data_IF_328375451718
#
_entry.id   IF_328375451718
#
_cell.length_a   1.000
_cell.length_b   1.000
_cell.length_c   1.000
_cell.angle_alpha   90.00
_cell.angle_beta   90.00
_cell.angle_gamma   90.00
#
_symmetry.space_group_name_H-M   'P 1'
#
loop_
_entity.id
_entity.type
_entity.pdbx_description
1 polymer ?
#
# COMPACT_ATOMS: atom_id res chain seq x y z
N UNK A 1 -21.04 -29.64 11.22
CA UNK A 1 -19.80 -30.28 9.96
C UNK A 1 -18.74 -29.83 9.67
N UNK A 2 -17.96 -30.75 10.50
CA UNK A 2 -16.44 -30.07 10.35
C UNK A 2 -16.34 -31.11 8.41
N UNK A 3 -16.32 -30.54 7.59
CA UNK A 3 -15.78 -30.70 6.37
C UNK A 3 -14.12 -31.56 6.20
N UNK A 4 -14.09 -32.35 6.01
CA UNK A 4 -13.03 -33.41 6.21
C UNK A 4 -12.11 -32.09 5.11
N UNK A 5 -10.94 -31.65 5.28
CA UNK A 5 -9.60 -31.09 4.45
C UNK A 5 -9.65 -32.29 3.82
N UNK A 6 -9.27 -32.34 2.30
CA UNK A 6 -8.71 -33.32 1.70
C UNK A 6 -7.19 -32.83 2.34
N UNK A 7 -6.32 -34.53 2.18
CA UNK A 7 -4.90 -34.00 2.44
C UNK A 7 -4.07 -33.13 1.16
N UNK A 8 -4.64 -33.01 0.11
CA UNK A 8 -4.29 -31.88 -0.79
C UNK A 8 -4.46 -30.38 -0.30
N UNK A 9 -5.75 -30.20 0.36
CA UNK A 9 -5.85 -28.85 1.17
C UNK A 9 -5.03 -28.37 2.26
N UNK A 10 -5.19 -29.79 3.16
CA UNK A 10 -4.07 -29.50 4.37
C UNK A 10 -2.50 -29.16 3.67
N UNK A 11 -1.90 -29.96 2.93
CA UNK A 11 -0.46 -29.58 2.78
C UNK A 11 -0.12 -28.50 1.42
N UNK A 12 -0.93 -28.18 0.72
CA UNK A 12 -0.74 -27.09 -0.24
C UNK A 12 0.14 -26.17 -0.57
N UNK A 13 0.68 -25.04 0.82
CA UNK A 13 1.49 -24.78 0.91
C UNK A 13 2.90 -25.81 0.59
N UNK A 14 3.32 -26.61 1.72
CA UNK A 14 4.16 -27.82 1.38
C UNK A 14 4.14 -27.64 -0.06
N UNK A 15 3.53 -28.38 -0.33
CA UNK A 15 3.45 -29.01 -2.20
C UNK A 15 4.10 -27.85 -2.79
N UNK A 16 3.86 -26.31 -3.12
CA UNK A 16 3.95 -25.46 -3.72
C UNK A 16 5.24 -24.89 -3.45
N UNK A 17 5.88 -25.21 -2.04
CA UNK A 17 7.15 -24.81 -1.59
C UNK A 17 8.44 -25.83 -2.61
N UNK A 18 7.77 -26.86 -1.97
CA UNK A 18 8.33 -28.50 -2.62
C UNK A 18 8.84 -28.38 -4.06
N UNK A 19 7.45 -27.93 -5.02
CA UNK A 19 7.70 -27.74 -6.13
C UNK A 19 8.29 -26.90 -6.96
N UNK A 20 8.01 -25.82 -6.16
CA UNK A 20 9.03 -24.40 -6.69
C UNK A 20 10.10 -24.39 -6.20
N UNK A 21 10.78 -25.09 -4.97
CA UNK A 21 12.21 -24.91 -4.67
C UNK A 21 12.72 -26.16 -5.83
N UNK A 22 12.10 -26.83 -6.39
CA UNK A 22 12.62 -28.12 -7.73
C UNK A 22 12.79 -27.22 -8.73
N UNK A 23 11.93 -26.44 -9.04
CA UNK A 23 12.00 -25.87 -10.13
C UNK A 23 13.15 -24.62 -9.79
N UNK A 24 13.56 -23.98 -8.70
CA UNK A 24 14.96 -23.07 -8.53
C UNK A 24 15.69 -23.90 -9.09
N UNK A 25 15.88 -24.86 -8.25
CA UNK A 25 17.00 -25.64 -8.77
C UNK A 25 17.28 -26.21 -10.01
N UNK A 26 16.27 -26.74 -11.12
CA UNK A 26 16.08 -26.93 -12.28
C UNK A 26 16.49 -25.39 -13.26
N UNK A 27 15.91 -24.05 -12.91
CA UNK A 27 16.13 -23.05 -13.50
C UNK A 27 18.04 -22.45 -13.35
N UNK A 28 18.48 -23.36 -12.28
CA UNK A 28 19.45 -22.63 -12.02
C UNK A 28 20.75 -23.32 -12.85
N UNK A 29 20.61 -24.42 -13.12
CA UNK A 29 21.39 -25.46 -14.49
C UNK A 29 20.72 -25.52 -15.93
N UNK A 30 19.26 -24.60 -15.98
CA UNK A 30 19.35 -24.60 -17.06
C UNK A 30 19.14 -23.64 -18.16
N UNK A 31 18.91 -21.88 -17.47
CA UNK A 31 19.29 -20.82 -17.95
C UNK A 31 20.57 -20.59 -18.61
N UNK A 32 20.40 -19.75 -19.62
CA UNK A 32 21.57 -19.99 -20.58
C UNK A 32 22.53 -18.61 -19.94
N UNK A 33 22.37 -17.94 -19.06
CA UNK A 33 23.18 -16.87 -18.31
C UNK A 33 24.78 -17.60 -17.57
N UNK A 34 25.35 -16.64 -17.10
CA UNK A 34 26.32 -16.82 -15.88
C UNK A 34 25.76 -17.38 -14.76
N UNK A 35 26.81 -18.38 -13.90
CA UNK A 35 26.14 -19.14 -13.12
C UNK A 35 25.61 -18.22 -11.72
N UNK A 36 26.14 -16.99 -11.90
CA UNK A 36 25.62 -15.67 -10.63
C UNK A 36 24.36 -15.20 -11.25
N UNK A 37 24.28 -15.26 -12.43
CA UNK A 37 22.86 -14.48 -12.90
C UNK A 37 21.96 -15.72 -13.04
N UNK A 38 21.93 -16.94 -13.42
CA UNK A 38 21.14 -17.67 -13.25
C UNK A 38 20.66 -18.18 -11.64
N UNK A 39 21.65 -18.34 -10.65
CA UNK A 39 21.03 -18.06 -9.46
C UNK A 39 20.29 -16.99 -8.81
N UNK A 40 20.58 -16.14 -9.15
CA UNK A 40 19.32 -14.51 -8.81
C UNK A 40 18.89 -14.38 -9.35
N UNK A 41 18.31 -14.90 -11.07
CA UNK A 41 16.96 -15.30 -11.43
C UNK A 41 16.05 -15.90 -10.97
N UNK A 42 16.68 -17.66 -10.73
CA UNK A 42 15.96 -18.46 -10.25
C UNK A 42 15.66 -17.81 -8.70
N UNK A 43 16.24 -17.18 -7.78
CA UNK A 43 15.75 -16.73 -6.95
C UNK A 43 14.96 -16.01 -6.52
N UNK A 44 14.98 -14.68 -8.03
CA UNK A 44 13.94 -14.22 -8.02
C UNK A 44 12.17 -14.92 -8.19
N UNK A 45 12.39 -15.91 -9.27
CA UNK A 45 11.20 -17.00 -9.49
C UNK A 45 10.84 -17.00 -8.67
N UNK A 46 11.58 -17.88 -7.56
CA UNK A 46 10.95 -18.53 -6.51
C UNK A 46 10.53 -17.80 -5.53
N UNK A 47 11.10 -16.39 -5.10
CA UNK A 47 10.19 -15.72 -4.25
C UNK A 47 9.21 -15.35 -4.78
N UNK A 48 8.97 -15.11 -5.98
CA UNK A 48 7.85 -14.34 -6.56
C UNK A 48 6.86 -14.93 -6.95
N UNK A 49 7.00 -16.66 -7.14
CA UNK A 49 6.02 -17.60 -6.83
C UNK A 49 5.25 -18.05 -5.26
N UNK A 50 6.15 -17.83 -4.53
CA UNK A 50 5.75 -18.19 -3.33
C UNK A 50 5.10 -16.49 -2.89
N UNK A 51 5.37 -15.41 -3.06
CA UNK A 51 4.50 -13.95 -3.01
C UNK A 51 3.31 -14.11 -3.89
N UNK A 52 2.98 -14.36 -4.94
CA UNK A 52 1.91 -14.53 -5.82
C UNK A 52 0.95 -15.74 -5.61
N UNK A 53 1.09 -16.80 -5.36
CA UNK A 53 1.00 -17.94 -4.76
C UNK A 53 0.34 -17.81 -3.00
N UNK A 54 0.85 -16.63 -2.06
CA UNK A 54 0.80 -16.98 -1.31
C UNK A 54 0.60 -17.75 -0.62
N UNK A 55 1.37 -18.96 -0.22
CA UNK A 55 1.52 -20.12 -0.47
C UNK A 55 2.15 -20.03 1.40
N UNK A 56 2.84 -18.83 2.04
CA UNK A 56 3.15 -18.69 2.74
C UNK A 56 3.07 -17.05 2.99
N UNK A 57 2.60 -16.90 4.59
CA UNK A 57 2.61 -15.44 4.85
C UNK A 57 3.83 -15.00 4.46
N UNK A 58 3.38 -13.34 3.96
CA UNK A 58 4.39 -13.07 3.02
C UNK A 58 5.83 -12.34 4.03
N UNK A 59 5.54 -12.11 5.36
CA UNK A 59 6.48 -11.97 6.27
C UNK A 59 7.46 -13.21 6.11
N UNK A 60 7.07 -14.32 6.20
CA UNK A 60 8.24 -15.72 6.18
C UNK A 60 8.85 -15.16 4.71
N UNK A 61 8.06 -15.76 3.64
CA UNK A 61 8.78 -15.17 2.16
C UNK A 61 9.57 -14.32 2.46
N UNK A 62 9.41 -13.66 2.72
CA UNK A 62 10.86 -12.50 3.09
C UNK A 62 11.76 -12.44 3.61
N UNK A 63 11.51 -13.31 4.68
CA UNK A 63 12.91 -14.19 5.71
C UNK A 63 13.64 -14.71 4.78
N UNK A 64 12.71 -15.88 3.97
CA UNK A 64 13.23 -16.96 2.90
C UNK A 64 14.66 -16.26 1.98
N UNK A 65 13.74 -14.74 1.81
CA UNK A 65 15.31 -13.56 0.93
C UNK A 65 16.49 -14.12 1.37
N UNK A 66 17.08 -13.85 2.14
CA UNK A 66 17.97 -13.66 3.00
C UNK A 66 19.03 -14.96 2.69
N UNK A 67 17.91 -15.69 3.40
CA UNK A 67 18.14 -17.35 4.01
C UNK A 67 18.63 -18.00 2.44
N UNK A 68 17.86 -18.23 1.66
CA UNK A 68 17.93 -18.55 0.21
C UNK A 68 19.62 -17.92 -0.50
N UNK A 69 19.50 -17.34 -0.71
CA UNK A 69 20.42 -15.77 -1.26
C UNK A 69 21.97 -16.47 -0.74
N UNK A 70 22.22 -16.25 0.93
CA UNK A 70 22.69 -17.30 1.22
C UNK A 70 23.20 -18.61 0.72
N UNK A 71 22.36 -18.89 1.15
CA UNK A 71 22.71 -20.35 0.69
C UNK A 71 23.08 -21.03 -0.70
N UNK A 72 22.56 -20.06 -1.96
CA UNK A 72 23.28 -19.91 -3.13
C UNK A 72 24.45 -19.21 -3.13
N UNK A 73 25.26 -18.58 -1.81
CA UNK A 73 26.54 -18.25 -2.35
C UNK A 73 26.27 -16.70 -3.18
N UNK A 74 25.29 -15.98 -3.30
CA UNK A 74 25.25 -14.75 -3.88
C UNK A 74 25.52 -13.50 -3.10
N UNK A 75 25.24 -13.80 -1.70
CA UNK A 75 25.52 -12.72 -0.51
C UNK A 75 25.82 -13.26 0.44
N UNK A 76 26.09 -12.65 0.89
CA UNK A 76 27.24 -12.73 2.82
C UNK A 76 26.18 -12.35 3.42
N UNK A 77 25.98 -12.83 4.96
CA UNK A 77 25.02 -12.74 5.69
C UNK A 77 25.11 -11.38 6.09
N UNK A 78 26.10 -11.31 6.49
CA UNK A 78 26.33 -9.47 6.82
C UNK A 78 25.65 -8.44 6.11
N UNK A 79 25.73 -8.20 5.05
CA UNK A 79 25.54 -7.93 3.50
C UNK A 79 23.71 -7.92 3.53
N UNK A 80 23.32 -9.52 3.46
CA UNK A 80 21.87 -9.91 3.48
C UNK A 80 21.21 -9.06 4.59
N UNK A 81 21.85 -9.22 5.42
CA UNK A 81 20.78 -8.41 7.03
C UNK A 81 20.47 -7.54 7.01
N UNK A 82 21.69 -6.72 6.72
CA UNK A 82 21.49 -5.21 6.82
C UNK A 82 21.04 -4.44 6.03
N UNK A 83 19.71 -4.64 5.34
CA UNK A 83 18.89 -3.87 4.58
C UNK A 83 17.76 -4.23 6.12
N UNK A 84 17.07 -5.18 6.87
CA UNK A 84 16.88 -5.02 7.65
C UNK A 84 16.70 -3.98 8.49
N UNK A 85 17.87 -3.36 8.79
CA UNK A 85 18.12 -2.18 9.37
C UNK A 85 18.54 -0.39 8.96
N UNK A 86 17.59 -0.25 7.60
CA UNK A 86 17.56 1.08 6.77
C UNK A 86 17.00 1.78 8.04
N UNK A 87 17.43 3.18 7.63
CA UNK A 87 16.35 3.83 8.29
C UNK A 87 15.15 4.33 7.46
N UNK A 88 14.91 3.95 6.72
CA UNK A 88 13.64 4.09 5.92
C UNK A 88 12.19 3.20 6.65
N UNK A 89 13.15 1.97 6.82
CA UNK A 89 12.10 1.15 8.06
C UNK A 89 11.76 1.46 9.13
N UNK A 90 12.52 2.22 9.89
CA UNK A 90 12.34 2.84 11.07
C UNK A 90 11.43 4.54 10.97
N UNK A 91 11.61 4.85 10.09
CA UNK A 91 10.22 6.09 9.26
C UNK A 91 9.13 5.45 9.01
N UNK A 92 8.77 4.31 8.52
CA UNK A 92 7.84 3.39 8.28
C UNK A 92 7.73 2.83 9.75
N UNK A 93 8.32 2.26 10.39
CA UNK A 93 7.63 2.32 12.20
C UNK A 93 7.05 3.48 13.00
N UNK A 94 7.39 4.36 12.83
CA UNK A 94 7.40 5.56 13.28
C UNK A 94 6.14 5.70 12.92
N UNK A 95 5.25 5.77 11.72
CA UNK A 95 4.17 6.22 10.71
C UNK A 95 3.12 5.12 11.28
N UNK A 96 3.83 3.54 11.56
CA UNK A 96 2.57 2.58 12.09
C UNK A 96 2.49 2.85 13.57
N UNK A 97 3.60 3.21 14.50
CA UNK A 97 3.10 3.80 15.49
C UNK A 97 2.26 4.49 15.92
N UNK A 98 1.89 6.21 15.03
CA UNK A 98 0.87 6.99 15.07
C UNK A 98 0.17 6.29 14.60
N UNK A 99 -0.37 5.39 13.32
CA UNK A 99 -1.14 4.87 13.52
C UNK A 99 -1.82 3.83 14.03
N UNK A 100 -1.11 3.20 14.64
CA UNK A 100 -1.85 2.15 16.48
C UNK A 100 -2.23 3.23 16.99
N UNK A 101 -1.69 4.31 17.74
CA UNK A 101 -2.09 5.22 18.63
C UNK A 101 -3.75 5.95 18.04
N UNK A 102 -3.49 6.30 17.23
CA UNK A 102 -5.07 6.94 16.45
C UNK A 102 -5.94 5.92 17.12
N UNK A 103 -5.99 4.58 16.53
CA UNK A 103 -6.95 3.53 16.30
C UNK A 103 -7.20 3.08 17.91
N UNK A 104 -6.02 3.00 18.79
CA UNK A 104 -5.84 2.93 20.82
C UNK A 104 -7.15 3.92 20.93
N UNK A 105 -6.56 5.19 20.36
CA UNK A 105 -7.24 6.28 21.11
C UNK A 105 -8.77 6.44 20.30
N UNK A 106 -9.36 5.64 19.57
CA UNK A 106 -10.70 5.63 18.46
C UNK A 106 -11.06 6.80 18.26
N UNK A 107 -9.45 7.73 17.97
CA UNK A 107 -9.86 9.29 17.32
C UNK A 107 -10.11 9.21 15.54
N UNK A 108 -9.60 7.86 15.13
CA UNK A 108 -10.36 7.69 13.60
C UNK A 108 -11.93 7.50 13.78
N UNK A 109 -12.87 6.97 15.03
CA UNK A 109 -14.08 6.87 15.34
C UNK A 109 -14.52 8.18 14.90
N UNK A 110 -13.68 8.74 16.11
CA UNK A 110 -14.36 10.44 16.72
C UNK A 110 -13.80 11.49 15.31
N UNK A 111 -13.23 10.80 14.83
CA UNK A 111 -13.06 12.27 13.25
C UNK A 111 -14.23 11.41 12.54
N UNK A 112 -14.18 10.81 12.20
CA UNK A 112 -15.07 10.17 10.94
C UNK A 112 -16.68 10.82 11.29
N UNK A 113 -17.33 10.18 12.90
CA UNK A 113 -18.29 10.72 13.85
C UNK A 113 -18.83 12.16 13.58
N UNK A 114 -17.65 12.64 13.95
CA UNK A 114 -18.07 14.11 14.12
C UNK A 114 -18.05 14.96 12.48
N UNK A 115 -17.51 14.82 11.79
CA UNK A 115 -17.68 15.01 10.13
C UNK A 115 -18.45 14.75 9.64
N UNK A 116 -19.18 13.70 10.01
CA UNK A 116 -20.63 13.35 9.06
C UNK A 116 -21.51 13.84 9.85
N UNK A 117 -21.64 14.22 11.14
CA UNK A 117 -22.57 14.84 11.81
C UNK A 117 -22.61 16.28 11.35
N UNK A 118 -21.73 17.20 10.46
CA UNK A 118 -21.86 18.38 9.97
C UNK A 118 -22.51 17.90 8.29
N UNK A 119 -22.88 17.31 8.33
CA UNK A 119 -23.70 17.28 6.81
C UNK A 119 -25.67 17.86 7.30
N UNK A 120 -25.47 17.50 8.64
CA UNK A 120 -26.84 17.71 9.13
C UNK A 120 -28.05 16.79 8.74
N UNK A 121 -28.47 15.67 8.27
CA UNK A 121 -28.85 14.91 7.68
C UNK A 121 -28.98 15.02 6.53
N UNK A 122 -28.51 15.27 5.76
CA UNK A 122 -28.23 15.99 4.00
C UNK A 122 -27.40 14.35 3.49
N UNK A 123 -27.97 13.70 3.26
CA UNK A 123 -27.14 11.84 2.82
C UNK A 123 -26.54 12.25 1.52
N UNK A 124 -26.20 12.88 0.54
CA UNK A 124 -25.08 13.38 -0.68
C UNK A 124 -23.76 14.42 0.42
N UNK A 125 -24.36 14.58 0.85
CA UNK A 125 -23.17 15.67 1.76
C UNK A 125 -22.46 14.51 3.00
N UNK A 126 -23.76 13.85 3.54
CA UNK A 126 -22.75 12.35 4.37
C UNK A 126 -22.13 11.79 3.78
N UNK A 127 -22.37 11.48 2.60
CA UNK A 127 -21.56 10.25 1.48
C UNK A 127 -20.60 10.83 1.23
N UNK A 128 -20.35 12.19 0.53
CA UNK A 128 -19.00 13.11 0.71
C UNK A 128 -18.18 12.73 1.60
N UNK A 129 -18.73 13.52 2.56
CA UNK A 129 -17.69 13.52 4.16
C UNK A 129 -17.29 12.21 4.38
N UNK A 130 -18.06 11.03 4.39
CA UNK A 130 -18.03 9.60 4.57
C UNK A 130 -16.38 8.99 3.46
N UNK A 131 -16.43 9.28 1.96
CA UNK A 131 -15.62 9.22 1.19
C UNK A 131 -13.95 10.21 1.36
N UNK A 132 -14.24 11.35 1.90
CA UNK A 132 -13.51 12.06 2.12
C UNK A 132 -12.73 11.75 3.25
N UNK A 133 -13.60 11.78 4.15
CA UNK A 133 -13.39 11.39 5.58
C UNK A 133 -11.95 9.46 5.34
N UNK A 134 -12.86 9.04 5.00
CA UNK A 134 -12.13 7.71 4.52
C UNK A 134 -10.60 7.72 4.08
N UNK A 135 -10.58 8.65 2.42
CA UNK A 135 -9.26 8.81 1.97
C UNK A 135 -8.38 9.25 2.70
N UNK A 136 -8.85 10.53 3.65
CA UNK A 136 -7.57 11.20 4.59
C UNK A 136 -7.47 10.46 5.90
N UNK A 137 -8.49 9.40 6.30
CA UNK A 137 -8.00 8.60 7.20
C UNK A 137 -6.73 7.41 6.67
N UNK A 138 -7.09 7.26 5.31
CA UNK A 138 -6.23 6.02 4.84
C UNK A 138 -4.87 6.29 3.80
N UNK A 139 -4.30 7.80 4.26
CA UNK A 139 -3.39 8.27 3.69
C UNK A 139 -2.56 8.18 4.86
N UNK A 140 -2.75 7.32 6.23
CA UNK A 140 -2.31 7.36 7.64
C UNK A 140 -1.97 6.05 8.17
N UNK A 141 -3.70 5.78 7.89
CA UNK A 141 -3.70 4.30 8.46
C UNK A 141 -4.19 3.38 7.50
N UNK A 142 -3.47 2.21 6.96
CA UNK A 142 -3.77 0.69 6.66
C UNK A 142 -4.80 0.82 6.13
N UNK A 143 -4.85 0.50 4.54
CA UNK A 143 -6.37 0.43 4.35
C UNK A 143 -7.76 -0.27 4.90
N UNK A 144 -7.23 -1.83 5.35
CA UNK A 144 -7.41 -2.62 5.34
C UNK A 144 -8.29 -2.33 6.90
N UNK A 145 -7.63 -1.52 8.11
CA UNK A 145 -8.16 -0.90 9.14
C UNK A 145 -8.78 0.12 9.39
N UNK A 146 -8.80 1.33 8.18
CA UNK A 146 -9.88 1.94 8.00
C UNK A 146 -10.99 1.65 7.52
N UNK A 147 -10.90 0.17 6.40
CA UNK A 147 -11.86 0.17 5.89
C UNK A 147 -13.20 -0.61 7.03
N UNK A 148 -11.95 -1.63 7.59
CA UNK A 148 -13.43 -2.34 9.01
C UNK A 148 -13.73 -0.92 10.16
N UNK A 149 -13.03 -0.24 10.41
CA UNK A 149 -13.34 0.97 11.13
C UNK A 149 -14.58 1.54 10.62
N UNK A 150 -14.90 1.46 9.24
CA UNK A 150 -15.09 2.58 8.60
C UNK A 150 -16.87 2.35 8.63
N UNK A 151 -17.09 0.52 8.22
CA UNK A 151 -17.85 -0.07 8.27
C UNK A 151 -19.07 0.14 8.97
N UNK A 152 -19.16 -0.18 10.29
CA UNK A 152 -20.39 -0.46 10.99
C UNK A 152 -20.39 1.30 11.05
N UNK A 153 -19.68 2.27 11.00
CA UNK A 153 -20.27 3.68 10.37
C UNK A 153 -21.44 3.93 9.51
N UNK A 154 -20.73 3.42 8.39
CA UNK A 154 -21.28 3.15 7.26
C UNK A 154 -22.51 2.88 7.53
N UNK A 155 -23.10 1.25 7.89
CA UNK A 155 -23.86 0.78 8.08
C UNK A 155 -24.70 1.79 8.98
N UNK A 156 -24.54 2.08 10.30
CA UNK A 156 -24.87 2.69 10.97
C UNK A 156 -25.66 3.88 10.23
N UNK A 157 -25.02 4.56 9.20
CA UNK A 157 -25.36 5.96 8.52
C UNK A 157 -26.76 5.44 7.56
N UNK A 158 -26.37 4.18 7.34
CA UNK A 158 -27.42 3.37 6.15
C UNK A 158 -28.96 3.08 6.73
N UNK A 159 -28.57 3.11 8.24
CA UNK A 159 -30.00 2.67 9.37
C UNK A 159 -31.41 3.03 9.08
N UNK A 160 -31.91 2.24 9.10
CA UNK A 160 -33.51 3.08 8.25
C UNK A 160 -33.44 3.13 6.48
N UNK A 161 -32.80 2.86 5.58
CA UNK A 161 -33.22 2.81 4.67
C UNK A 161 -33.35 1.19 4.08
N UNK A 162 -34.30 1.21 4.06
CA UNK A 162 -34.87 -0.25 3.57
C UNK A 162 -33.24 -0.91 2.17
N UNK A 163 -32.81 -1.86 2.17
CA UNK A 163 -31.65 -2.45 1.51
C UNK A 163 -31.80 -3.06 0.75
N UNK A 164 -33.18 -3.95 0.53
CA UNK A 164 -33.36 -4.91 -0.85
C UNK A 164 -34.42 -3.56 -1.80
N UNK A 165 -34.85 -2.75 -1.38
CA UNK A 165 -35.37 -1.68 -2.52
C UNK A 165 -34.29 -0.94 -2.24
N UNK A 166 -33.33 -0.43 -1.92
CA UNK A 166 -32.02 0.49 -2.39
C UNK A 166 -30.69 -0.13 -2.37
N UNK A 167 -30.89 -1.02 -2.98
CA UNK A 167 -29.85 -2.11 -3.01
C UNK A 167 -28.44 -1.24 -3.71
N UNK A 168 -28.69 -0.41 -4.69
CA UNK A 168 -27.18 0.36 -5.53
C UNK A 168 -27.00 1.35 -4.61
N UNK A 169 -27.95 2.20 -4.21
CA UNK A 169 -27.50 3.19 -2.68
C UNK A 169 -26.54 2.42 -1.59
N UNK A 170 -26.76 1.32 -1.64
CA UNK A 170 -25.90 0.67 -0.63
C UNK A 170 -24.68 0.35 -0.99
N UNK A 171 -24.15 -0.48 -2.51
CA UNK A 171 -23.74 -0.38 -3.08
C UNK A 171 -23.09 0.69 -3.53
N UNK A 172 -23.31 1.50 -3.97
CA UNK A 172 -22.73 2.85 -4.13
C UNK A 172 -21.31 3.40 -2.80
N UNK A 173 -22.18 3.35 -2.11
CA UNK A 173 -21.75 3.77 -0.35
C UNK A 173 -20.84 3.03 0.21
N UNK A 174 -21.32 1.70 0.06
CA UNK A 174 -19.99 0.71 0.68
C UNK A 174 -19.09 0.49 -0.32
N UNK A 175 -19.12 0.45 -1.53
CA UNK A 175 -18.18 0.42 -2.46
C UNK A 175 -17.34 1.65 -2.48
N UNK A 176 -17.65 3.10 -2.46
CA UNK A 176 -17.36 4.08 -2.66
C UNK A 176 -16.76 4.45 -1.15
N UNK A 177 -17.02 3.57 -0.05
CA UNK A 177 -16.13 3.82 1.44
C UNK A 177 -14.48 2.80 1.00
N UNK A 178 -14.94 1.43 0.78
CA UNK A 178 -14.08 0.64 0.56
C UNK A 178 -12.67 1.26 -1.20
N UNK A 179 -13.24 1.66 -1.85
CA UNK A 179 -12.07 2.55 -2.76
C UNK A 179 -12.00 3.77 -1.87
N UNK A 180 -12.58 4.76 -1.66
CA UNK A 180 -11.58 5.61 -0.62
C UNK A 180 -11.03 5.26 0.03
N UNK A 181 -11.28 4.23 0.86
CA UNK A 181 -9.57 3.30 1.97
C UNK A 181 -8.24 3.03 0.91
N UNK A 182 -8.86 2.17 -0.16
CA UNK A 182 -7.56 1.81 -1.17
C UNK A 182 -6.92 3.33 -1.77
N UNK A 183 -7.34 4.18 -2.82
CA UNK A 183 -7.23 5.39 -3.39
C UNK A 183 -6.37 6.51 -2.17
N UNK A 184 -6.70 6.30 -0.98
CA UNK A 184 -6.28 7.45 0.16
C UNK A 184 -5.06 6.47 0.20
N UNK A 185 -4.79 5.36 0.30
CA UNK A 185 -3.71 5.16 0.87
C UNK A 185 -2.62 5.47 -0.05
N UNK A 186 -2.94 6.01 -1.58
CA UNK A 186 -1.64 6.13 -2.42
C UNK A 186 -1.01 7.89 -1.87
N UNK A 187 -1.92 8.32 -1.09
CA UNK A 187 -1.52 9.89 -1.37
C UNK A 187 -0.19 10.37 -0.23
N UNK A 188 0.10 9.39 0.58
CA UNK A 188 1.30 9.42 1.34
C UNK A 188 2.49 8.10 1.12
N UNK A 189 3.59 8.15 2.09
CA UNK A 189 4.56 6.80 2.22
C UNK A 189 3.87 6.02 2.78
N UNK A 190 3.23 6.69 3.97
CA UNK A 190 2.61 5.89 5.05
C UNK A 190 1.30 4.91 4.87
N UNK A 191 0.49 5.67 3.94
CA UNK A 191 -0.47 5.11 3.49
C UNK A 191 -0.98 3.53 3.10
N UNK A 192 0.17 3.25 1.78
CA UNK A 192 0.17 1.66 1.78
C UNK A 192 1.93 1.30 1.63
N UNK A 193 1.94 -0.40 1.17
CA UNK A 193 2.73 -0.66 1.68
C UNK A 193 3.78 -0.65 0.07
N UNK A 194 2.60 -0.70 -1.05
CA UNK A 194 3.85 -0.56 -2.29
C UNK A 194 4.59 0.54 -2.01
N UNK A 195 3.97 1.72 -1.47
CA UNK A 195 4.58 3.12 -1.48
C UNK A 195 6.03 2.61 -0.69
N UNK A 196 5.60 2.63 0.25
CA UNK A 196 6.65 2.12 1.14
C UNK A 196 8.12 0.92 0.90
N UNK A 197 7.74 0.24 -0.30
CA UNK A 197 8.45 -0.49 -0.36
C UNK A 197 9.48 0.50 -2.17
N UNK A 198 8.71 1.17 -2.58
CA UNK A 198 9.19 2.11 -4.07
C UNK A 198 10.08 2.54 -2.75
N UNK A 199 9.70 3.66 -1.79
CA UNK A 199 10.38 4.67 -0.68
C UNK A 199 11.87 3.57 -0.13
N UNK A 200 12.06 2.34 0.07
CA UNK A 200 12.78 1.77 0.62
C UNK A 200 13.55 1.09 -0.41
N UNK A 201 13.37 1.14 -1.49
CA UNK A 201 14.84 1.29 -2.66
C UNK A 201 15.32 2.41 -3.78
N UNK A 202 14.65 3.21 -3.44
CA UNK A 202 14.95 4.73 -3.95
C UNK A 202 15.34 5.77 -2.92
N UNK A 203 14.89 5.60 -1.83
CA UNK A 203 15.09 6.38 -0.94
C UNK A 203 14.44 7.72 -1.11
N UNK A 204 13.07 7.74 -1.28
CA UNK A 204 12.45 8.73 -1.32
C UNK A 204 11.58 9.32 -0.10
N UNK A 205 11.62 10.71 0.06
CA UNK A 205 11.10 11.19 1.44
C UNK A 205 9.68 11.21 1.42
N UNK A 206 9.18 11.27 2.33
CA UNK A 206 7.74 11.79 2.33
C UNK A 206 7.67 12.58 1.93
N UNK A 207 8.34 14.49 2.00
CA UNK A 207 7.85 14.99 0.91
C UNK A 207 8.03 15.04 -0.23
N UNK A 208 9.18 14.09 -0.54
CA UNK A 208 8.77 13.80 -2.49
C UNK A 208 7.84 13.20 -2.90
N UNK A 209 7.51 12.37 -1.98
CA UNK A 209 6.21 11.12 -2.37
C UNK A 209 5.08 11.75 -2.56
N UNK A 210 4.88 13.09 -1.65
CA UNK A 210 3.47 13.58 -1.70
C UNK A 210 3.58 14.53 -3.60
N UNK A 211 4.54 14.72 -3.95
CA UNK A 211 4.77 14.90 -5.51
C UNK A 211 4.14 14.18 -6.24
N UNK A 212 4.09 12.70 -5.93
CA UNK A 212 3.67 11.71 -7.12
C UNK A 212 2.46 11.27 -6.42
N UNK A 213 2.40 10.14 -5.45
CA UNK A 213 1.14 10.12 -4.90
C UNK A 213 -0.22 10.95 -4.73
N UNK A 214 -0.02 11.96 -4.12
CA UNK A 214 -0.88 13.56 -3.62
C UNK A 214 -1.88 13.89 -4.95
N UNK A 215 -1.42 14.05 -5.92
CA UNK A 215 -1.82 14.05 -7.05
C UNK A 215 -2.31 13.14 -7.62
N UNK A 216 -2.07 12.17 -8.07
CA UNK A 216 -3.05 10.85 -8.33
C UNK A 216 -3.86 10.36 -7.57
N UNK A 217 -3.80 10.31 -6.42
CA UNK A 217 -5.12 10.52 -5.14
C UNK A 217 -6.19 11.48 -5.07
N UNK A 218 -5.76 13.04 -5.60
CA UNK A 218 -6.71 13.79 -5.78
C UNK A 218 -7.22 13.46 -6.96
N UNK A 219 -7.06 13.76 -8.09
CA UNK A 219 -7.74 12.74 -9.27
C UNK A 219 -8.15 11.20 -9.87
N UNK A 220 -8.13 11.26 -8.64
CA UNK A 220 -8.63 8.85 -8.56
C UNK A 220 -10.42 9.13 -7.94
N UNK A 221 -9.99 10.38 -6.67
CA UNK A 221 -11.28 10.43 -5.65
C UNK A 221 -12.40 10.53 -6.71
N UNK A 222 -12.74 11.81 -7.59
CA UNK A 222 -13.67 12.20 -8.38
C UNK A 222 -13.78 11.17 -9.44
N UNK A 223 -12.78 10.23 -9.69
CA UNK A 223 -13.49 9.08 -10.72
C UNK A 223 -14.06 8.01 -10.42
N UNK A 224 -13.21 7.79 -9.14
CA UNK A 224 -14.18 6.92 -8.88
C UNK A 224 -15.85 7.46 -8.39
N UNK A 225 -16.07 8.33 -7.51
CA UNK A 225 -17.53 8.59 -7.30
C UNK A 225 -18.13 9.09 -8.91
N UNK A 226 -17.53 9.38 -9.14
CA UNK A 226 -17.89 9.23 -11.27
C UNK A 226 -17.99 7.67 -11.68
N UNK A 227 -17.50 6.98 -11.49
CA UNK A 227 -17.14 5.52 -11.95
C UNK A 227 -19.00 4.41 -11.11
N UNK A 228 -18.57 4.89 -9.70
CA UNK A 228 -19.51 4.72 -8.79
C UNK A 228 -21.18 5.38 -9.72
N UNK A 229 -21.47 6.20 -9.77
CA UNK A 229 -22.35 7.02 -10.71
C UNK A 229 -22.83 6.26 -11.64
N UNK A 230 -22.15 6.21 -12.66
CA UNK A 230 -22.50 5.48 -13.72
C UNK A 230 -23.09 4.17 -13.90
N UNK A 231 -22.46 4.04 -13.64
CA UNK A 231 -22.80 2.18 -13.16
C UNK A 231 -24.28 2.18 -12.45
N UNK A 232 -24.50 2.08 -11.05
CA UNK A 232 -25.55 1.98 -9.72
C UNK A 232 -26.68 3.38 -10.05
N UNK A 233 -26.00 4.31 -10.34
CA UNK A 233 -27.13 5.25 -10.50
C UNK A 233 -27.72 5.13 -9.10
N UNK A 234 -27.63 5.57 -7.71
CA UNK A 234 -28.01 5.15 -6.95
C UNK A 234 -29.15 6.49 -6.33
N UNK A 235 -30.41 6.24 -6.22
CA UNK A 235 -31.57 7.06 -5.56
C UNK A 235 -31.09 7.64 -4.18
N UNK A 236 -30.91 9.12 -4.29
CA UNK A 236 -30.68 10.04 -3.23
C UNK A 236 -31.80 10.41 -2.44
N UNK A 237 -33.01 10.38 -2.94
CA UNK A 237 -34.43 10.68 -2.33
C UNK A 237 -35.21 9.87 -1.31
N UNK A 238 -34.48 9.68 -0.77
CA UNK A 238 -34.70 8.93 0.00
C UNK A 238 -34.36 9.17 1.68
N UNK A 239 -35.55 8.76 2.82
CA UNK A 239 -36.27 9.58 3.71
C UNK A 239 -34.38 9.22 4.83
N UNK A 240 -33.64 10.31 4.92
CA UNK A 240 -32.65 10.05 5.69
C UNK A 240 -32.28 10.74 7.14
N UNK A 241 -32.06 9.51 8.08
CA UNK A 241 -32.02 9.72 9.80
C UNK A 241 -31.19 8.95 10.26
N UNK A 242 -29.38 9.67 10.08
CA UNK A 242 -28.46 8.81 10.96
C UNK A 242 -28.90 8.77 12.13
N UNK A 243 -28.92 7.35 12.61
CA UNK A 243 -28.02 7.15 13.81
C UNK A 243 -26.26 7.31 14.16
N UNK A 244 -25.54 7.95 14.30
CA UNK A 244 -24.16 8.02 15.11
C UNK A 244 -24.28 8.04 16.32
N UNK A 245 -22.91 7.02 16.93
CA UNK A 245 -23.04 7.16 17.90
C UNK A 245 -22.42 8.18 18.81
N UNK A 246 -22.61 8.82 20.17
CA UNK A 246 -21.94 9.47 20.59
C UNK A 246 -20.64 8.72 21.01
N UNK A 247 -19.38 9.52 20.28
CA UNK A 247 -18.14 9.19 20.92
C UNK A 247 -17.49 10.14 21.99
N UNK A 248 -16.69 10.04 23.22
CA UNK A 248 -16.23 11.07 24.15
C UNK A 248 -15.09 11.17 23.71
N UNK A 249 -14.93 12.66 23.77
CA UNK A 249 -13.53 12.97 23.55
C UNK A 249 -12.74 13.58 24.77
N UNK A 250 -11.54 12.92 24.88
CA UNK A 250 -11.06 13.17 26.19
C UNK A 250 -9.56 13.51 26.16
N UNK A 251 -8.61 14.01 27.24
CA UNK A 251 -7.14 14.78 27.11
C UNK A 251 -6.29 13.54 26.35
N UNK A 252 -6.02 12.24 26.59
CA UNK A 252 -5.59 11.54 25.75
C UNK A 252 -5.87 11.75 23.90
N UNK A 253 -6.83 12.01 24.05
CA UNK A 253 -7.46 12.27 22.26
C UNK A 253 -6.66 13.23 21.73
N UNK A 254 -6.95 14.80 22.98
CA UNK A 254 -6.48 16.15 22.26
C UNK A 254 -4.58 15.58 22.27
N UNK A 255 -4.05 14.94 23.01
CA UNK A 255 -2.48 14.64 23.09
C UNK A 255 -2.47 14.09 21.75
N UNK A 256 -3.08 13.04 21.47
CA UNK A 256 -2.80 12.12 20.29
C UNK A 256 -3.06 13.08 18.59
N UNK A 257 -4.08 13.45 18.61
CA UNK A 257 -4.30 14.77 17.56
C UNK A 257 -3.14 15.42 17.58
N UNK A 258 -3.02 16.16 18.78
CA UNK A 258 -1.38 17.02 18.66
C UNK A 258 -0.26 16.48 18.50
N UNK A 259 -0.09 15.07 18.42
CA UNK A 259 1.57 14.67 18.47
C UNK A 259 1.03 13.93 16.54
N UNK A 260 -0.17 13.60 16.08
CA UNK A 260 -0.26 13.07 14.89
C UNK A 260 0.05 14.89 13.73
N UNK A 261 -0.57 15.64 14.17
CA UNK A 261 -1.05 16.94 13.06
C UNK A 261 0.96 17.39 13.42
N UNK A 262 1.71 17.24 14.82
CA UNK A 262 3.17 17.70 14.88
C UNK A 262 4.01 16.92 13.89
N UNK A 263 3.69 15.73 13.92
CA UNK A 263 4.43 14.79 13.15
C UNK A 263 4.41 15.07 11.72
N UNK A 264 3.02 14.82 11.52
CA UNK A 264 2.94 15.22 9.78
C UNK A 264 3.32 17.02 9.56
N UNK A 265 3.39 18.05 10.09
CA UNK A 265 3.86 18.98 9.85
C UNK A 265 5.35 19.26 10.19
N UNK A 266 6.05 18.23 11.02
CA UNK A 266 7.94 18.14 11.08
C UNK A 266 7.96 17.51 9.95
N UNK A 267 7.14 16.43 9.28
CA UNK A 267 7.51 15.80 8.15
C UNK A 267 7.25 16.15 6.75
N UNK A 268 6.04 17.63 7.00
CA UNK A 268 5.80 17.92 5.45
C UNK A 268 7.63 19.52 5.18
N UNK A 269 7.65 20.04 6.20
CA UNK A 269 8.64 20.92 6.66
C UNK A 269 10.17 20.68 6.74
N UNK A 270 10.52 18.93 6.85
CA UNK A 270 11.54 18.48 7.23
C UNK A 270 12.73 18.69 6.47
N UNK A 271 12.43 19.50 5.22
CA UNK A 271 13.51 20.06 4.17
C UNK A 271 14.20 21.63 4.92
N UNK A 272 12.81 22.19 5.79
CA UNK A 272 13.09 23.12 5.95
C UNK A 272 14.05 23.17 7.63
N UNK A 273 13.59 22.43 8.44
CA UNK A 273 13.98 22.16 9.54
C UNK A 273 15.14 21.38 9.90
N UNK A 274 15.27 20.43 9.00
CA UNK A 274 17.01 20.02 9.13
C UNK A 274 17.75 20.89 9.05
N UNK A 275 17.94 22.36 8.46
CA UNK A 275 19.08 23.34 8.14
C UNK A 275 18.92 24.00 9.66
N UNK A 276 17.77 24.43 10.08
CA UNK A 276 17.26 25.06 10.98
C UNK A 276 18.02 24.69 12.28
N UNK A 277 17.68 22.96 12.84
CA UNK A 277 17.80 22.69 13.83
C UNK A 277 19.78 22.02 13.66
N UNK A 278 19.96 22.15 12.50
CA UNK A 278 21.53 21.96 12.30
C UNK A 278 22.49 23.00 12.95
N UNK A 279 21.64 24.13 12.75
CA UNK A 279 22.57 25.65 13.02
C UNK A 279 22.17 25.78 14.30
N UNK A 280 20.95 25.55 14.92
CA UNK A 280 20.99 25.79 16.41
C UNK A 280 22.14 24.75 17.13
N UNK A 281 21.49 23.39 16.94
CA UNK A 281 22.48 22.54 17.78
C UNK A 281 24.25 22.39 17.37
N UNK A 282 24.56 24.04 16.64
CA UNK A 282 25.68 23.94 15.61
C UNK A 282 26.56 22.50 15.15
N UNK A 283 25.61 21.79 14.72
CA UNK A 283 26.02 20.30 14.23
C UNK A 283 26.92 20.66 12.72
N UNK A 284 28.12 19.78 12.45
CA UNK A 284 29.13 20.11 11.26
C UNK A 284 28.22 19.61 9.81
N UNK A 285 27.32 19.07 9.89
CA UNK A 285 26.99 18.45 9.03
C UNK A 285 24.91 18.60 8.85
N UNK A 286 24.67 19.06 7.71
CA UNK A 286 22.68 18.26 8.05
C UNK A 286 22.44 16.69 8.67
N UNK A 287 21.46 16.27 9.29
CA UNK A 287 21.02 15.22 9.56
C UNK A 287 20.58 14.56 8.98
N UNK A 288 21.27 13.25 8.15
CA UNK A 288 20.88 12.24 7.43
C UNK A 288 19.57 11.55 8.27
N UNK A 289 19.08 10.99 7.04
CA UNK A 289 17.69 10.44 7.16
C UNK A 289 16.77 11.11 8.56
N UNK A 290 16.76 12.37 7.96
CA UNK A 290 15.76 13.59 8.90
C UNK A 290 14.19 13.04 9.47
N UNK A 291 13.77 12.92 8.30
CA UNK A 291 12.26 11.73 8.26
C UNK A 291 12.40 10.86 9.79
N UNK A 292 13.31 9.93 9.60
CA UNK A 292 13.59 8.65 10.53
C UNK A 292 13.89 9.13 11.80
N UNK A 293 14.61 10.55 11.84
CA UNK A 293 14.83 10.69 13.13
C UNK A 293 13.18 11.81 13.98
N UNK A 294 12.91 11.81 13.20
CA UNK A 294 11.32 12.91 13.66
C UNK A 294 10.64 11.92 14.05
N UNK A 295 10.43 10.20 13.38
CA UNK A 295 9.82 9.20 13.25
C UNK A 295 10.02 8.70 14.80
N UNK A 296 11.19 8.46 14.90
CA UNK A 296 11.64 7.94 16.02
C UNK A 296 11.50 8.56 17.50
N UNK A 297 12.02 9.90 17.35
CA UNK A 297 11.34 11.45 18.25
C UNK A 297 9.63 11.50 18.86
N UNK A 298 9.24 11.23 17.60
CA UNK A 298 7.31 10.64 18.04
C UNK A 298 7.14 9.50 18.80
N UNK A 299 7.93 8.84 18.19
CA UNK A 299 7.67 7.18 19.04
C UNK A 299 7.72 7.60 20.66
N UNK A 300 8.94 7.94 20.97
CA UNK A 300 9.86 8.17 22.18
C UNK A 300 8.56 9.01 23.17
N UNK A 301 8.37 10.16 22.63
CA UNK A 301 7.22 10.65 22.83
C UNK A 301 5.81 10.47 23.33
N UNK A 302 5.16 9.59 22.31
CA UNK A 302 4.20 8.93 22.65
C UNK A 302 4.05 7.53 24.36
N UNK A 303 5.08 7.09 23.99
CA UNK A 303 5.54 5.99 25.30
C UNK A 303 5.70 7.41 26.42
N UNK A 304 6.69 7.99 26.11
CA UNK A 304 6.61 9.15 27.64
C UNK A 304 5.52 9.84 28.03
N UNK A 305 4.57 10.13 26.91
CA UNK A 305 3.24 10.82 27.12
C UNK A 305 2.05 10.05 28.03
N UNK A 306 2.78 8.87 28.11
CA UNK A 306 1.82 8.07 28.62
C UNK A 306 0.15 7.79 27.33
N UNK A 307 0.22 8.22 26.43
CA UNK A 307 -1.04 8.09 25.38
C UNK A 307 -1.00 6.36 25.07
N UNK A 308 -0.36 5.72 25.05
CA UNK A 308 0.24 4.38 24.70
C UNK A 308 0.70 3.92 25.69
N UNK A 309 0.79 2.59 25.70
CA UNK A 309 1.58 2.20 26.43
C UNK A 309 2.62 0.99 25.28
N UNK A 310 3.51 0.88 25.25
CA UNK A 310 4.59 -0.04 24.40
C UNK A 310 4.14 -1.51 24.07
N UNK A 311 3.31 -2.24 25.03
CA UNK A 311 2.15 -3.27 25.13
C UNK A 311 1.58 -3.12 23.82
N UNK A 312 0.83 -2.03 23.74
CA UNK A 312 -0.37 -1.90 22.93
C UNK A 312 0.14 -1.46 21.76
N UNK A 313 1.15 -0.77 21.91
CA UNK A 313 2.23 -0.41 20.32
C UNK A 313 2.68 -1.85 20.13
N UNK A 314 2.82 -2.22 20.39
CA UNK A 314 3.42 -3.99 19.95
C UNK A 314 2.62 -4.36 19.34
N UNK A 315 1.35 -5.01 19.77
CA UNK A 315 0.08 -5.64 19.67
C UNK A 315 -0.25 -4.79 18.17
N UNK A 316 -0.23 -3.73 17.71
CA UNK A 316 -1.06 -3.05 16.90
C UNK A 316 0.24 -2.67 15.55
N UNK A 317 1.09 -2.55 15.54
CA UNK A 317 2.29 -2.44 14.46
C UNK A 317 2.10 -3.39 13.46
N UNK A 318 2.27 -2.96 12.47
CA UNK A 318 2.44 -4.30 11.15
C UNK A 318 3.64 -4.53 10.98
N UNK A 319 4.38 -5.24 12.11
CA UNK A 319 6.23 -5.85 11.91
C UNK A 319 6.18 -6.54 10.89
N UNK A 320 5.42 -7.72 10.10
CA UNK A 320 5.07 -7.69 9.09
C UNK A 320 5.40 -7.37 7.80
N UNK A 321 5.55 -5.66 7.41
CA UNK A 321 4.94 -5.70 6.67
C UNK A 321 7.33 -4.50 6.56
N UNK A 322 7.47 -4.18 7.90
CA UNK A 322 8.74 -3.93 8.10
C UNK A 322 9.76 -4.89 8.06
N UNK A 323 9.54 -6.71 8.38
CA UNK A 323 10.34 -7.30 7.40
C UNK A 323 10.16 -7.41 5.81
N UNK A 324 9.05 -7.61 5.44
CA UNK A 324 9.10 -7.19 3.84
C UNK A 324 10.07 -6.79 3.11
N UNK A 325 9.67 -5.31 4.01
CA UNK A 325 11.03 -4.05 3.40
C UNK A 325 12.10 -4.63 3.60
N UNK A 326 12.58 -5.26 4.65
CA UNK A 326 13.99 -5.96 4.52
C UNK A 326 14.56 -6.84 3.96
N UNK A 327 13.34 -7.85 3.17
CA UNK A 327 13.19 -9.19 2.29
C UNK A 327 13.51 -8.05 1.21
N UNK A 328 13.08 -7.22 0.43
CA UNK A 328 12.66 -6.76 -0.50
C UNK A 328 13.83 -5.86 -0.92
N UNK A 329 14.36 -5.62 -0.03
CA UNK A 329 15.88 -5.05 -0.36
C UNK A 329 16.74 -5.72 -0.52
N UNK A 330 16.73 -6.71 0.40
CA UNK A 330 18.20 -8.04 0.11
C UNK A 330 17.67 -8.37 -1.20
N UNK A 331 16.38 -8.65 -1.59
CA UNK A 331 16.20 -9.43 -3.47
C UNK A 331 17.10 -8.17 -4.26
N UNK A 332 16.34 -6.76 -4.56
CA UNK A 332 16.93 -6.06 -4.74
C UNK A 332 18.62 -5.76 -4.93
N UNK A 333 19.53 -6.10 -3.67
CA UNK A 333 20.91 -6.07 -3.47
C UNK A 333 21.54 -7.16 -3.91
N UNK A 334 20.26 -8.22 -4.26
CA UNK A 334 20.98 -9.91 -5.04
C UNK A 334 20.70 -10.03 -6.85
N UNK A 335 19.70 -9.06 -6.57
CA UNK A 335 18.90 -9.04 -8.15
C UNK A 335 20.65 -8.02 -8.92
N UNK A 336 20.83 -7.19 -8.21
CA UNK A 336 22.15 -5.98 -8.95
C UNK A 336 23.49 -6.93 -8.89
N UNK A 337 23.88 -7.27 -7.97
CA UNK A 337 24.98 -8.04 -7.62
C UNK A 337 25.27 -9.22 -8.82
N UNK A 338 24.09 -10.04 -8.92
CA UNK A 338 24.26 -10.99 -9.56
C UNK A 338 24.17 -10.77 -11.43
N UNK A 339 24.12 -9.69 -11.43
CA UNK A 339 23.70 -9.38 -13.15
C UNK A 339 22.18 -9.83 -13.64
N UNK A 340 21.10 -10.29 -12.44
CA UNK A 340 19.43 -10.40 -13.14
C UNK A 340 19.13 -9.80 -13.66
N UNK A 341 19.11 -8.19 -12.59
CA UNK A 341 18.44 -7.08 -13.50
C UNK A 341 18.45 -6.69 -14.33
N UNK A 342 20.25 -6.68 -14.56
CA UNK A 342 20.38 -6.22 -15.98
C UNK A 342 19.92 -7.26 -17.24
N UNK A 343 20.02 -7.98 -17.10
CA UNK A 343 19.28 -9.08 -17.84
C UNK A 343 17.82 -9.01 -18.32
N UNK A 344 17.04 -8.83 -16.80
CA UNK A 344 15.68 -8.37 -17.32
C UNK A 344 15.75 -7.70 -18.38
N UNK A 345 16.16 -6.41 -17.56
CA UNK A 345 16.38 -5.19 -17.82
C UNK A 345 16.19 -5.03 -19.24
N UNK A 346 17.67 -5.24 -20.04
CA UNK A 346 17.92 -5.52 -21.27
C UNK A 346 16.61 -6.07 -22.10
N UNK A 347 15.95 -7.32 -21.57
CA UNK A 347 15.44 -8.28 -22.52
C UNK A 347 13.62 -6.97 -22.45
N UNK A 348 13.36 -6.36 -21.85
CA UNK A 348 12.12 -5.27 -21.84
C UNK A 348 12.32 -4.15 -22.76
N UNK A 349 13.74 -3.80 -22.40
CA UNK A 349 14.24 -2.69 -23.37
C UNK A 349 14.18 -2.87 -24.68
N UNK A 350 15.11 -4.16 -25.00
CA UNK A 350 14.58 -4.33 -26.39
C UNK A 350 13.13 -4.29 -27.00
N UNK A 351 12.39 -5.18 -26.44
CA UNK A 351 10.86 -5.27 -26.34
C UNK A 351 10.40 -3.65 -26.89
N UNK A 352 11.06 -2.71 -26.31
CA UNK A 352 10.04 -1.21 -26.28
C UNK A 352 10.83 -0.69 -26.67
N UNK A 353 12.28 -0.43 -27.40
CA UNK A 353 13.17 0.34 -28.01
C UNK A 353 12.45 0.50 -29.22
N UNK A 354 11.72 0.09 -29.89
CA UNK A 354 11.17 0.34 -31.29
C UNK A 354 9.64 0.85 -30.64
N UNK A 355 9.35 0.84 -29.38
CA UNK A 355 7.90 1.92 -29.43
C UNK A 355 7.75 3.08 -28.83
N UNK A 356 6.97 4.19 -28.86
CA UNK A 356 7.13 5.41 -28.41
C UNK A 356 6.93 4.85 -26.35
N UNK A 357 7.48 5.97 -25.57
CA UNK A 357 7.97 5.54 -24.61
C UNK A 357 5.79 5.69 -23.84
N UNK A 358 5.36 6.63 -24.00
CA UNK A 358 4.10 6.35 -23.77
C UNK A 358 3.31 4.98 -23.65
N UNK A 359 3.50 4.50 -24.37
CA UNK A 359 3.07 2.89 -24.65
C UNK A 359 3.68 2.14 -23.71
N UNK A 360 5.40 2.18 -23.20
CA UNK A 360 5.59 1.53 -21.86
C UNK A 360 4.57 2.16 -20.86
N UNK A 361 4.65 3.06 -20.36
CA UNK A 361 4.00 3.88 -19.38
C UNK A 361 2.31 3.75 -19.03
N UNK A 362 2.04 3.68 -20.17
CA UNK A 362 0.33 2.77 -20.35
C UNK A 362 0.24 0.85 -19.98
N UNK A 363 1.06 0.41 -20.53
CA UNK A 363 1.30 -0.93 -20.86
C UNK A 363 1.39 -1.35 -19.43
N UNK A 364 2.76 -0.75 -18.84
CA UNK A 364 3.18 -0.88 -17.27
C UNK A 364 2.45 -1.00 -16.54
N UNK A 365 1.40 0.17 -16.59
CA UNK A 365 0.22 0.69 -15.41
C UNK A 365 -0.90 -0.22 -15.48
N UNK A 366 -1.39 -0.69 -16.82
CA UNK A 366 -2.84 -1.56 -17.02
C UNK A 366 -2.17 -2.86 -16.59
N UNK A 367 -0.91 -3.50 -17.06
CA UNK A 367 0.15 -4.25 -16.16
C UNK A 367 -0.42 -5.13 -14.77
N UNK A 368 -0.06 -3.49 -13.86
CA UNK A 368 0.37 -3.89 -12.56
C UNK A 368 -1.00 -3.66 -12.32
N UNK A 369 -2.19 -2.97 -12.26
CA UNK A 369 -3.18 -2.97 -12.11
C UNK A 369 -4.13 -3.94 -12.65
N UNK A 370 -3.93 -4.68 -13.35
CA UNK A 370 -4.36 -5.93 -13.68
C UNK A 370 -3.60 -7.24 -12.67
N UNK A 371 -2.80 -7.02 -12.37
CA UNK A 371 -1.85 -7.98 -12.05
C UNK A 371 -2.24 -8.41 -10.28
N UNK A 372 -2.57 -6.68 -10.07
CA UNK A 372 -2.91 -6.78 -8.48
C UNK A 372 -4.66 -7.34 -8.01
N UNK A 373 -5.36 -7.56 -9.29
CA UNK A 373 -6.75 -7.98 -9.28
C UNK A 373 -6.58 -9.22 -8.67
N UNK A 374 -5.63 -10.23 -9.02
CA UNK A 374 -5.65 -11.20 -8.79
C UNK A 374 -4.60 -12.24 -7.91
N UNK A 375 -3.46 -11.28 -7.54
CA UNK A 375 -2.79 -11.10 -6.22
C UNK A 375 -2.64 -10.18 -4.97
N UNK A 376 -2.18 -9.78 -4.55
CA UNK A 376 -1.84 -9.43 -3.15
C UNK A 376 -0.97 -8.00 -3.52
N UNK A 377 -2.05 -6.54 -3.95
CA UNK A 377 -0.97 -5.63 -4.03
C UNK A 377 0.68 -5.43 -3.39
N UNK A 378 0.91 -5.75 -2.14
CA UNK A 378 2.22 -5.53 -1.22
C UNK A 378 2.86 -7.02 -2.13
N UNK A 379 2.70 -7.99 -2.29
CA UNK A 379 3.36 -8.40 -3.06
C UNK A 379 4.15 -8.77 -5.00
N UNK A 380 2.71 -8.22 -5.25
CA UNK A 380 2.78 -7.36 -6.71
C UNK A 380 4.21 -6.50 -6.62
N UNK A 381 3.77 -5.24 -5.99
CA UNK A 381 4.65 -3.95 -5.75
C UNK A 381 6.27 -4.58 -5.32
N UNK A 382 6.47 -5.80 -4.35
CA UNK A 382 7.56 -6.07 -3.86
C UNK A 382 8.44 -6.66 -5.43
N UNK A 383 7.64 -8.09 -5.98
CA UNK A 383 8.73 -8.22 -6.99
C UNK A 383 8.32 -7.59 -8.06
N UNK A 384 7.68 -6.88 -8.59
CA UNK A 384 8.07 -5.50 -10.00
C UNK A 384 8.72 -4.53 -9.87
N UNK A 385 9.43 -3.81 -8.54
CA UNK A 385 9.75 -2.82 -8.17
C UNK A 385 11.12 -2.71 -8.73
N UNK A 386 11.86 -3.71 -8.10
CA UNK A 386 13.17 -4.21 -8.73
C UNK A 386 13.34 -4.29 -9.91
N UNK A 387 12.27 -4.79 -10.33
CA UNK A 387 12.81 -5.16 -12.18
C UNK A 387 12.74 -3.63 -12.92
N UNK A 388 11.28 -2.96 -12.50
CA UNK A 388 11.50 -1.47 -13.01
C UNK A 388 12.09 -0.84 -13.04
N UNK A 389 12.67 -0.78 -11.40
CA UNK A 389 13.80 0.14 -11.31
C UNK A 389 14.89 0.02 -12.28
N UNK A 390 15.80 -1.45 -12.34
CA UNK A 390 16.60 -1.46 -13.42
C UNK A 390 15.85 -0.78 -14.82
N UNK A 391 15.11 -1.21 -15.18
CA UNK A 391 14.73 -0.76 -16.95
C UNK A 391 14.71 0.47 -16.41
N UNK A 392 14.27 1.19 -15.84
CA UNK A 392 14.57 2.79 -15.83
C UNK A 392 15.91 3.11 -15.72
N UNK A 393 16.78 2.84 -14.93
CA UNK A 393 18.43 2.74 -15.51
C UNK A 393 18.92 2.63 -16.62
N UNK A 394 18.22 1.29 -16.91
CA UNK A 394 18.96 1.08 -18.41
C UNK A 394 18.54 1.76 -19.50
N UNK A 395 17.25 2.22 -19.34
CA UNK A 395 16.62 3.54 -20.44
C UNK A 395 17.24 4.65 -19.82
N UNK A 396 17.70 5.09 -19.17
CA UNK A 396 17.84 6.18 -18.73
C UNK A 396 17.46 7.39 -17.94
N UNK A 397 15.91 6.80 -17.56
CA UNK A 397 14.97 7.18 -16.64
C UNK A 397 15.31 7.80 -15.24
N UNK A 398 14.65 8.56 -15.12
CA UNK A 398 14.52 8.78 -13.73
C UNK A 398 13.50 7.44 -13.06
N UNK A 399 14.41 6.63 -12.39
CA UNK A 399 13.34 5.24 -11.23
C UNK A 399 12.50 5.39 -11.04
N UNK A 400 12.24 6.55 -10.19
CA UNK A 400 11.43 7.01 -9.52
C UNK A 400 10.06 7.25 -10.18
N UNK A 401 10.33 7.97 -11.52
CA UNK A 401 8.72 8.02 -12.16
C UNK A 401 8.28 6.47 -12.80
N UNK A 402 9.08 5.32 -13.39
CA UNK A 402 8.35 4.10 -13.34
C UNK A 402 8.33 3.41 -12.17
N UNK A 403 8.84 3.81 -11.19
CA UNK A 403 8.69 2.96 -10.38
C UNK A 403 7.21 3.51 -9.38
N UNK A 404 6.58 4.94 -9.47
CA UNK A 404 5.71 5.23 -9.10
C UNK A 404 4.49 4.61 -9.81
N UNK A 405 4.47 4.24 -11.47
CA UNK A 405 3.39 3.33 -11.90
C UNK A 405 3.32 2.45 -10.75
N UNK A 406 4.43 1.59 -10.64
CA UNK A 406 4.18 0.24 -9.80
C UNK A 406 3.47 0.58 -7.77
N UNK A 407 3.79 1.43 -7.62
CA UNK A 407 3.49 1.86 -6.44
C UNK A 407 1.98 2.10 -6.26
N UNK A 408 1.60 3.34 -7.15
CA UNK A 408 0.09 3.50 -7.27
C UNK A 408 -0.54 3.29 -7.87
N UNK A 409 -0.35 2.05 -9.14
CA UNK A 409 -0.56 1.21 -9.98
C UNK A 409 -1.35 -0.19 -9.33
N UNK A 410 -0.35 -0.25 -8.10
CA UNK A 410 -0.58 -1.83 -7.35
C UNK A 410 -1.46 -1.84 -5.87
N UNK A 411 -1.91 -0.18 -5.89
CA UNK A 411 -2.78 0.05 -4.98
C UNK A 411 -4.68 0.13 -6.06
N UNK A 412 -4.51 0.07 -7.06
CA UNK A 412 -5.60 0.03 -7.77
C UNK A 412 -6.38 -1.20 -8.17
N UNK A 413 -7.08 -1.93 -7.17
CA UNK A 413 -7.35 -3.18 -7.40
C UNK A 413 -8.91 -3.17 -7.01
N UNK A 414 -10.06 -2.97 -7.80
CA UNK A 414 -11.32 -2.50 -7.68
C UNK A 414 -12.25 -3.36 -8.19
N UNK A 415 -11.99 -4.34 -8.63
CA UNK A 415 -12.95 -5.26 -9.65
C UNK A 415 -13.16 -6.54 -8.76
N UNK A 416 -12.40 -7.24 -7.86
CA UNK A 416 -12.99 -8.45 -7.58
C UNK A 416 -12.84 -8.45 -5.82
N UNK A 417 -13.77 -9.12 -5.28
CA UNK A 417 -14.06 -8.95 -3.48
C UNK A 417 -12.47 -9.30 -3.49
N UNK A 418 -12.00 -10.55 -3.61
CA UNK A 418 -10.28 -11.04 -3.23
C UNK A 418 -9.28 -10.36 -3.56
N UNK A 419 -9.41 -8.98 -4.25
CA UNK A 419 -8.38 -8.24 -4.70
C UNK A 419 -7.45 -7.44 -3.27
N UNK A 420 -8.90 -6.70 -2.17
CA UNK A 420 -8.11 -6.36 -1.25
C UNK A 420 -8.92 -6.92 -0.31
N UNK A 421 -8.70 -6.32 1.20
CA UNK A 421 -9.30 -6.77 2.37
C UNK A 421 -10.38 -5.28 2.22
N UNK A 422 -10.24 -4.36 1.77
CA UNK A 422 -11.42 -3.54 1.74
C UNK A 422 -12.08 -3.63 1.08
N UNK A 423 -12.06 -4.38 -0.04
CA UNK A 423 -13.33 -5.19 -1.33
C UNK A 423 -14.02 -6.18 -0.04
N UNK A 424 -13.50 -7.30 0.32
CA UNK A 424 -13.89 -8.60 1.21
C UNK A 424 -14.74 -8.03 2.31
N UNK A 425 -14.33 -7.07 2.90
CA UNK A 425 -15.31 -6.46 4.14
C UNK A 425 -16.25 -6.19 3.54
N UNK A 426 -16.20 -4.82 2.38
CA UNK A 426 -17.39 -4.74 2.27
C UNK A 426 -18.61 -6.04 1.66
N UNK A 427 -17.93 -6.59 0.41
CA UNK A 427 -18.41 -8.00 -0.14
C UNK A 427 -19.39 -8.47 0.91
N UNK A 428 -18.82 -8.50 1.96
CA UNK A 428 -19.13 -9.55 3.02
C UNK A 428 -20.53 -9.32 3.45
N UNK A 429 -20.62 -7.80 3.58
CA UNK A 429 -22.26 -6.95 4.07
C UNK A 429 -23.06 -8.29 3.45
N UNK A 430 -23.31 -8.43 2.47
CA UNK A 430 -24.49 -9.19 1.37
C UNK A 430 -25.21 -8.04 0.42
N UNK A 431 -25.05 -6.45 0.78
CA UNK A 431 -24.81 -5.82 0.16
C UNK A 431 -24.55 -5.74 -0.97
N UNK A 432 -23.88 -5.90 -1.30
CA UNK A 432 -22.55 -5.76 -2.46
C UNK A 432 -22.56 -6.75 -3.81
N UNK A 433 -23.34 -6.37 -4.81
CA UNK A 433 -23.14 -7.82 -5.53
C UNK A 433 -21.84 -7.86 -6.38
N UNK A 434 -21.23 -8.72 -6.51
CA UNK A 434 -19.86 -9.22 -7.62
C UNK A 434 -19.70 -8.15 -8.64
N UNK A 435 -20.78 -8.45 -9.41
CA UNK A 435 -20.71 -8.12 -10.81
C UNK A 435 -21.13 -6.53 -10.50
N UNK A 436 -21.81 -6.27 -10.01
CA UNK A 436 -21.58 -4.37 -10.06
C UNK A 436 -20.22 -3.59 -9.36
N UNK A 437 -19.63 -4.43 -8.11
CA UNK A 437 -17.86 -4.43 -7.98
C UNK A 437 -17.25 -4.18 -9.09
N UNK A 438 -17.23 -5.35 -10.06
CA UNK A 438 -16.67 -5.86 -11.37
C UNK A 438 -16.86 -4.34 -12.19
N UNK A 439 -18.18 -4.83 -12.60
CA UNK A 439 -18.39 -3.83 -13.43
C UNK A 439 -17.46 -1.49 -13.11
N UNK A 440 -17.98 -1.79 -11.81
CA UNK A 440 -17.62 -0.31 -11.64
C UNK A 440 -16.19 -0.07 -11.26
N UNK A 441 -15.29 -0.86 -10.66
CA UNK A 441 -13.72 -1.23 -10.69
C UNK A 441 -13.13 -1.32 -12.00
N UNK A 442 -13.97 -1.88 -13.41
CA UNK A 442 -12.97 -2.08 -14.69
C UNK A 442 -13.11 -0.76 -15.07
N UNK A 443 -14.49 -0.16 -14.50
CA UNK A 443 -14.38 1.66 -15.20
C UNK A 443 -13.28 2.52 -14.21
N UNK A 444 -13.16 2.34 -12.80
CA UNK A 444 -12.39 2.78 -12.49
C UNK A 444 -10.76 2.61 -13.06
N UNK A 445 -10.75 1.31 -13.12
CA UNK A 445 -9.00 0.72 -13.55
C UNK A 445 -8.84 1.20 -14.56
N UNK A 446 -9.46 1.50 -15.65
CA UNK A 446 -9.24 2.73 -17.12
C UNK A 446 -9.31 3.88 -16.47
N UNK A 447 -10.02 4.61 -15.72
CA UNK A 447 -9.29 5.85 -15.23
C UNK A 447 -7.79 5.63 -14.71
N UNK A 448 -7.61 4.66 -13.79
CA UNK A 448 -6.53 5.10 -13.30
C UNK A 448 -4.87 4.30 -14.06
N UNK A 449 -5.75 3.68 -15.40
CA UNK A 449 -4.63 3.23 -16.37
C UNK A 449 -4.16 4.49 -16.98
N UNK A 450 -5.89 5.73 -17.44
CA UNK A 450 -5.09 6.74 -17.86
C UNK A 450 -4.18 8.03 -17.30
N UNK A 451 -4.70 8.06 -15.84
CA UNK A 451 -4.14 8.93 -15.14
C UNK A 451 -3.05 9.15 -14.52
N UNK A 452 -2.58 7.73 -13.96
CA UNK A 452 -1.12 6.92 -14.00
C UNK A 452 -0.09 7.09 -14.84
N UNK A 453 -0.58 6.46 -16.10
CA UNK A 453 -0.17 6.60 -17.14
C UNK A 453 0.35 7.55 -18.05
N UNK A 454 -0.69 9.01 -18.18
CA UNK A 454 -0.66 10.08 -18.13
C UNK A 454 0.43 11.03 -17.22
N UNK A 455 0.33 10.76 -16.10
CA UNK A 455 1.19 11.51 -15.36
C UNK A 455 2.66 11.30 -15.17
N UNK A 456 2.77 9.99 -15.62
CA UNK A 456 3.92 9.34 -15.56
C UNK A 456 4.97 10.22 -16.88
N UNK A 457 3.96 9.85 -18.15
CA UNK A 457 4.53 10.38 -19.16
C UNK A 457 4.32 11.78 -19.64
N UNK A 458 3.91 12.40 -18.69
CA UNK A 458 3.57 14.42 -19.11
C UNK A 458 4.56 15.26 -18.09
N UNK A 459 4.35 14.25 -16.58
CA UNK A 459 4.62 15.04 -15.72
C UNK A 459 5.89 14.47 -14.96
N UNK A 460 6.20 13.61 -14.83
CA UNK A 460 7.30 12.50 -14.10
C UNK A 460 8.70 12.05 -15.08
N UNK A 461 8.40 12.07 -16.18
CA UNK A 461 9.35 12.30 -17.42
C UNK A 461 9.84 13.14 -18.08
#
# INVERSE_FOLDING_TARGET
MQTQQTFLSKYKSLIILALDFVFMLVLIKILPFSAQENRGLALLIFIGILWLTEAFNITVTSLMVPVVAIGLGLINTQKALAPFSTPIIYMFFGGFVVAAVLQIQNLDKIIANYIIRLAKGNLKLSITYLFTVTTFLSMWINNTAVAAMMLPLTMGMLKGINAEKNHRLYAFVLLGMAFSASIGGIGTLVGSAPNAILASQIQVTFTEWLGYGFPVMVLLVPSMIFSLWVILRPDFSVDFNPSLEKVSFNRKNIITLMIFIGMAIMLLFSSLLNPWITAFLELPKKIENFDTVIALCVVIFICVSGVASWKEIQERVEWGVLVLFGGGLTLSIVMKDSGASKIMADSIVQFVQTKPLWVLCFVMTAFIIFLTEVTSNTASAALIMTIVISVAQSMNLPPIALAAIIACGASCAFMLPIATPPNAIVFATGNVKQLDMAKVGLILNLFCIAIIGSMTYFVWL
#
